data_IF_886983257629
#
_entry.id   IF_886983257629
#
_cell.length_a   1.000
_cell.length_b   1.000
_cell.length_c   1.000
_cell.angle_alpha   90.00
_cell.angle_beta   90.00
_cell.angle_gamma   90.00
#
_symmetry.space_group_name_H-M   'P 1'
#
loop_
_entity.id
_entity.type
_entity.pdbx_description
1 polymer ?
#
# COMPACT_ATOMS: atom_id res chain seq x y z
N UNK A 1 -12.77 19.36 30.57
CA UNK A 1 -12.82 19.58 29.11
C UNK A 1 -14.06 18.88 28.20
N UNK A 2 -14.66 19.76 27.60
CA UNK A 2 -16.06 18.98 27.09
C UNK A 2 -15.34 17.61 25.83
N UNK A 3 -16.44 16.49 25.81
CA UNK A 3 -16.20 15.40 24.87
C UNK A 3 -16.18 16.39 23.52
N UNK A 4 -14.61 15.38 22.73
CA UNK A 4 -14.26 16.01 21.41
C UNK A 4 -14.73 15.12 20.25
N UNK A 5 -16.02 14.27 20.45
CA UNK A 5 -16.88 13.61 19.52
C UNK A 5 -17.48 14.48 18.63
N UNK A 6 -17.39 13.97 17.01
CA UNK A 6 -18.01 14.37 16.00
C UNK A 6 -18.67 13.50 15.53
N UNK A 7 -19.96 13.97 15.29
CA UNK A 7 -21.04 13.21 14.64
C UNK A 7 -21.00 13.86 12.97
N UNK A 8 -21.08 13.51 12.37
CA UNK A 8 -21.79 13.83 10.76
C UNK A 8 -23.08 14.11 10.23
N UNK A 9 -23.29 15.37 9.87
CA UNK A 9 -25.08 15.60 9.42
C UNK A 9 -24.86 16.07 8.43
N UNK A 10 -25.08 15.26 6.94
CA UNK A 10 -25.24 15.40 5.79
C UNK A 10 -23.65 15.55 5.53
N UNK A 11 -23.24 16.85 4.81
CA UNK A 11 -21.87 17.22 4.94
C UNK A 11 -21.25 18.04 5.75
N UNK A 12 -21.34 17.90 6.91
CA UNK A 12 -20.97 18.69 8.01
C UNK A 12 -20.49 17.87 8.90
N UNK A 13 -19.53 17.91 10.12
CA UNK A 13 -19.18 17.73 11.05
C UNK A 13 -19.65 18.82 12.31
N UNK A 14 -20.30 17.97 13.20
CA UNK A 14 -20.80 18.88 14.07
C UNK A 14 -20.30 17.96 15.98
N UNK A 15 -19.87 18.85 16.62
CA UNK A 15 -19.79 18.49 17.82
C UNK A 15 -20.96 18.35 18.97
N UNK A 16 -20.44 18.35 20.04
CA UNK A 16 -21.60 18.48 20.90
C UNK A 16 -22.83 19.40 21.29
N UNK A 17 -22.38 20.49 21.13
CA UNK A 17 -22.68 21.48 21.22
C UNK A 17 -23.46 22.13 20.09
N UNK A 18 -23.97 21.04 18.77
CA UNK A 18 -24.43 21.54 17.76
C UNK A 18 -23.27 22.60 16.56
N UNK A 19 -22.13 22.51 17.00
CA UNK A 19 -21.31 23.68 16.38
C UNK A 19 -20.31 22.80 15.15
N UNK A 20 -20.56 23.35 14.20
CA UNK A 20 -19.92 22.93 12.75
C UNK A 20 -18.62 23.28 13.12
N UNK A 21 -17.86 21.70 12.71
CA UNK A 21 -16.49 21.58 12.74
C UNK A 21 -15.98 22.08 11.44
N UNK A 22 -14.69 22.40 11.25
CA UNK A 22 -13.92 22.42 9.99
C UNK A 22 -12.56 21.60 9.79
N UNK A 23 -12.38 20.79 9.39
CA UNK A 23 -11.13 19.97 9.94
C UNK A 23 -9.80 20.87 8.68
N UNK A 24 -9.12 21.10 9.60
CA UNK A 24 -7.80 21.91 9.04
C UNK A 24 -6.73 21.10 9.23
N UNK A 25 -6.16 20.30 8.83
CA UNK A 25 -4.75 19.21 9.22
C UNK A 25 -3.79 19.00 8.05
N UNK A 26 -2.86 18.43 9.47
CA UNK A 26 -1.85 17.48 8.13
C UNK A 26 -1.78 16.41 8.41
N UNK A 27 -0.97 15.66 7.55
CA UNK A 27 -0.38 14.66 8.08
C UNK A 27 0.74 14.22 8.64
N UNK A 28 0.81 13.23 9.88
CA UNK A 28 1.96 13.46 10.95
C UNK A 28 2.02 11.64 10.76
N UNK A 29 3.12 11.52 10.48
CA UNK A 29 4.14 12.09 9.65
C UNK A 29 4.99 11.16 9.18
N UNK A 30 5.62 12.06 7.58
CA UNK A 30 6.04 10.69 6.38
C UNK A 30 7.57 10.21 7.21
N UNK A 31 8.20 10.51 8.18
CA UNK A 31 8.79 9.72 9.16
C UNK A 31 8.25 8.19 9.60
N UNK A 32 7.29 8.13 9.85
CA UNK A 32 6.33 7.06 10.26
C UNK A 32 6.48 6.01 9.25
N UNK A 33 6.77 6.12 7.81
CA UNK A 33 7.07 5.44 6.45
C UNK A 33 8.03 4.40 6.81
N UNK A 34 8.71 4.72 7.81
CA UNK A 34 10.74 3.85 7.96
C UNK A 34 10.55 3.49 8.94
N UNK A 35 11.21 2.14 9.89
CA UNK A 35 11.78 1.94 11.21
C UNK A 35 12.59 2.73 11.90
N UNK A 36 12.64 3.01 13.07
CA UNK A 36 13.59 3.96 13.52
C UNK A 36 15.01 3.39 14.43
N UNK A 37 14.46 1.82 14.49
CA UNK A 37 16.34 1.01 14.61
C UNK A 37 15.71 0.05 13.46
N UNK A 38 16.77 -0.68 13.03
CA UNK A 38 17.85 0.26 12.68
C UNK A 38 17.79 1.60 11.82
N UNK A 39 18.65 2.71 12.13
CA UNK A 39 18.32 3.69 11.21
C UNK A 39 18.92 3.65 9.92
N UNK A 40 17.84 3.17 8.95
CA UNK A 40 18.14 2.51 7.65
C UNK A 40 17.44 3.75 6.89
N UNK A 41 17.85 5.10 6.46
CA UNK A 41 16.78 5.54 5.21
C UNK A 41 17.50 4.66 3.87
N UNK A 42 16.78 5.61 3.30
CA UNK A 42 16.60 5.33 1.65
C UNK A 42 17.65 5.37 1.01
N UNK A 43 18.63 5.90 1.15
CA UNK A 43 19.82 5.84 0.95
C UNK A 43 21.20 5.28 1.37
N UNK A 44 20.77 4.16 2.14
CA UNK A 44 21.82 3.25 2.79
C UNK A 44 21.14 1.82 2.74
N UNK A 45 22.28 1.42 2.21
CA UNK A 45 22.17 -0.41 1.73
C UNK A 45 22.35 -1.24 2.93
N UNK A 46 23.46 -0.57 3.56
CA UNK A 46 23.46 -1.78 4.64
C UNK A 46 22.30 -2.08 5.88
N UNK A 47 22.26 -3.51 6.25
CA UNK A 47 21.05 -4.01 7.06
C UNK A 47 19.88 -3.51 6.21
N UNK A 48 19.15 -2.81 5.14
CA UNK A 48 18.21 -2.67 4.20
C UNK A 48 17.28 -3.81 4.32
N UNK A 49 17.90 -5.29 4.17
CA UNK A 49 17.45 -6.28 3.79
C UNK A 49 16.84 -7.52 5.40
N UNK A 50 17.45 -6.89 6.29
CA UNK A 50 17.17 -7.36 7.33
C UNK A 50 15.60 -6.50 8.02
N UNK A 51 14.76 -7.05 7.40
CA UNK A 51 13.20 -6.95 7.48
C UNK A 51 12.49 -7.36 9.22
N UNK A 52 12.66 -7.86 9.40
CA UNK A 52 12.11 -8.82 10.56
C UNK A 52 12.84 -8.43 12.23
N UNK A 53 14.06 -7.39 11.90
CA UNK A 53 14.61 -7.17 13.03
C UNK A 53 14.64 -5.51 12.93
N UNK A 54 13.30 -4.88 13.08
CA UNK A 54 13.06 -3.70 13.29
C UNK A 54 12.51 -3.12 14.40
N UNK A 55 11.90 -1.55 14.79
CA UNK A 55 11.07 -1.13 15.74
C UNK A 55 10.87 0.10 15.02
N UNK A 56 9.70 0.42 14.84
CA UNK A 56 9.03 2.16 14.52
C UNK A 56 8.52 2.28 16.23
N UNK A 57 9.20 2.12 17.42
CA UNK A 57 9.03 3.20 18.51
C UNK A 57 9.86 4.05 18.19
N UNK A 58 9.11 5.39 18.66
CA UNK A 58 9.62 6.41 18.38
C UNK A 58 9.69 7.52 16.78
N UNK A 59 8.71 6.56 16.22
CA UNK A 59 7.90 7.31 14.97
C UNK A 59 6.62 7.84 15.08
N UNK A 60 5.76 9.24 15.08
CA UNK A 60 7.01 9.79 13.96
C UNK A 60 7.92 10.62 14.60
N UNK A 61 8.33 10.08 15.78
CA UNK A 61 9.01 11.48 16.69
C UNK A 61 8.76 10.83 17.67
N UNK A 62 9.68 11.28 19.04
CA UNK A 62 10.23 11.09 20.21
C UNK A 62 8.78 11.50 21.04
N UNK A 63 8.75 10.94 22.09
CA UNK A 63 7.50 11.71 23.24
C UNK A 63 7.61 13.04 24.16
N UNK A 64 9.29 13.23 24.06
CA UNK A 64 9.36 14.49 24.14
C UNK A 64 9.64 15.46 23.26
N UNK A 65 9.46 14.75 22.06
CA UNK A 65 9.74 16.06 20.76
C UNK A 65 7.59 15.84 20.70
N UNK A 66 7.11 15.09 21.11
CA UNK A 66 5.72 15.73 20.86
C UNK A 66 5.25 16.76 20.96
N UNK A 67 5.36 17.20 22.61
CA UNK A 67 5.04 18.51 22.60
C UNK A 67 4.85 19.35 21.51
N UNK A 68 6.30 19.85 21.12
CA UNK A 68 6.88 20.84 20.64
C UNK A 68 6.67 20.41 18.88
N UNK A 69 6.24 19.37 18.56
CA UNK A 69 5.33 19.31 17.06
C UNK A 69 4.44 19.85 17.39
N UNK A 70 3.02 19.15 18.27
CA UNK A 70 1.73 19.36 18.47
C UNK A 70 1.59 20.60 18.98
N UNK A 71 2.26 21.76 19.85
CA UNK A 71 2.21 23.15 19.73
C UNK A 71 2.61 24.15 18.91
N UNK A 72 3.58 23.56 17.83
CA UNK A 72 3.82 24.35 16.92
C UNK A 72 2.83 24.02 15.60
N UNK A 73 1.82 23.21 15.71
CA UNK A 73 0.39 22.41 14.59
C UNK A 73 -0.61 23.34 14.83
N UNK A 74 -0.69 23.93 16.49
CA UNK A 74 -1.83 24.47 16.68
C UNK A 74 -1.40 25.69 16.92
N UNK A 75 -0.43 26.04 16.70
CA UNK A 75 0.28 27.70 16.73
C UNK A 75 -0.18 27.68 14.65
N UNK A 76 -0.03 26.81 14.66
CA UNK A 76 -0.61 27.31 13.00
C UNK A 76 -1.87 27.50 12.79
N UNK A 77 -2.59 26.71 13.55
CA UNK A 77 -4.22 27.38 13.40
C UNK A 77 -4.69 25.64 12.86
N UNK A 78 -3.73 24.41 12.86
CA UNK A 78 -4.32 23.20 12.75
C UNK A 78 -4.81 22.52 13.71
N UNK A 79 -6.06 21.77 13.29
CA UNK A 79 -7.10 20.85 14.60
C UNK A 79 -7.30 19.74 14.23
N UNK A 80 -6.38 18.97 13.23
CA UNK A 80 -6.73 17.49 12.70
C UNK A 80 -5.32 17.12 12.64
N UNK A 81 -5.39 15.57 12.50
CA UNK A 81 -4.18 15.21 12.07
C UNK A 81 -4.78 13.92 11.70
N UNK A 82 -4.02 13.52 10.26
CA UNK A 82 -3.83 12.57 9.72
C UNK A 82 -2.89 11.75 10.14
N UNK A 83 -3.29 10.93 11.08
CA UNK A 83 -2.14 10.01 11.68
C UNK A 83 -1.60 8.80 10.97
N UNK A 84 -0.30 8.78 9.97
CA UNK A 84 0.01 8.02 9.07
C UNK A 84 0.77 6.45 10.26
N UNK A 85 0.64 5.78 9.80
CA UNK A 85 0.74 4.21 9.97
C UNK A 85 1.30 3.40 9.34
N UNK A 86 2.58 2.41 9.08
CA UNK A 86 1.96 1.33 8.31
C UNK A 86 1.71 -0.36 9.31
N UNK A 87 1.43 -0.72 8.24
CA UNK A 87 1.57 -2.39 8.31
C UNK A 87 2.36 -2.97 8.65
N UNK A 88 3.84 -2.83 8.01
CA UNK A 88 5.00 -3.07 8.93
C UNK A 88 5.00 -2.72 10.29
N UNK A 89 5.09 -1.61 10.75
CA UNK A 89 4.84 -0.90 11.95
C UNK A 89 4.06 -1.83 13.03
N UNK A 90 2.99 -2.78 12.98
CA UNK A 90 2.30 -3.25 13.31
C UNK A 90 2.74 -4.95 13.45
N UNK A 91 3.14 -5.24 12.24
CA UNK A 91 3.44 -6.71 12.34
C UNK A 91 4.57 -7.48 11.04
N UNK A 92 5.61 -6.53 11.50
CA UNK A 92 7.21 -6.32 10.89
C UNK A 92 7.58 -7.94 10.99
N UNK A 93 7.73 -8.55 12.06
CA UNK A 93 8.40 -9.88 12.72
C UNK A 93 7.55 -11.16 11.23
N UNK A 94 6.17 -11.33 11.39
CA UNK A 94 5.51 -12.13 10.69
C UNK A 94 4.69 -12.21 10.90
N UNK A 95 3.36 -13.11 9.86
CA UNK A 95 2.19 -13.01 10.19
C UNK A 95 1.73 -13.51 11.52
N UNK A 96 1.05 -12.89 12.05
CA UNK A 96 0.01 -13.01 13.18
C UNK A 96 1.05 -12.33 14.75
N UNK A 97 2.18 -12.05 14.62
CA UNK A 97 3.40 -11.65 15.10
C UNK A 97 3.10 -9.72 15.30
N UNK A 98 2.07 -9.22 16.26
CA UNK A 98 2.08 -8.16 16.85
C UNK A 98 2.96 -7.15 17.71
N UNK A 99 3.52 -6.08 17.34
CA UNK A 99 4.52 -5.22 17.63
C UNK A 99 3.53 -4.30 19.38
N UNK A 100 3.40 -4.60 20.13
CA UNK A 100 2.69 -4.59 21.41
C UNK A 100 3.43 -3.00 22.15
N UNK A 101 4.75 -3.15 21.25
CA UNK A 101 6.12 -2.16 22.47
C UNK A 101 5.61 -0.50 21.05
N UNK A 102 5.49 -0.51 20.04
CA UNK A 102 4.80 0.00 18.95
C UNK A 102 3.52 0.62 19.25
N UNK A 103 2.18 -0.35 19.65
CA UNK A 103 1.33 0.26 19.76
C UNK A 103 1.19 1.37 20.95
N UNK A 104 1.81 0.74 22.02
CA UNK A 104 1.88 1.52 23.22
C UNK A 104 2.36 2.83 23.34
N UNK A 105 3.56 2.82 22.90
CA UNK A 105 4.12 4.40 21.87
C UNK A 105 2.97 4.97 21.55
N UNK A 106 2.60 4.50 20.51
CA UNK A 106 1.94 5.37 19.74
C UNK A 106 0.56 5.62 20.23
N UNK A 107 -0.12 5.33 21.43
CA UNK A 107 -1.01 5.14 22.05
C UNK A 107 -0.70 6.55 23.14
N UNK A 108 0.90 6.62 23.50
CA UNK A 108 1.21 7.36 24.32
C UNK A 108 0.99 9.07 23.83
N UNK A 109 1.52 8.41 22.20
CA UNK A 109 1.73 9.88 21.46
C UNK A 109 -0.31 10.60 21.20
N UNK A 110 -0.64 9.61 20.44
CA UNK A 110 -2.15 10.27 20.62
C UNK A 110 -2.70 11.01 21.83
N UNK A 111 -2.34 10.65 23.35
CA UNK A 111 -2.20 11.09 24.86
C UNK A 111 -2.08 12.43 24.53
N UNK A 112 -0.55 12.50 23.75
CA UNK A 112 -0.09 13.59 24.03
C UNK A 112 -0.74 14.59 23.01
N UNK A 113 -1.37 14.21 21.91
CA UNK A 113 -2.04 14.98 20.85
C UNK A 113 -3.75 15.37 21.07
N UNK A 114 -3.99 14.48 22.26
CA UNK A 114 -5.22 15.10 23.20
C UNK A 114 -4.88 16.41 23.69
N UNK A 115 -3.58 16.51 24.60
CA UNK A 115 -3.93 17.75 25.29
C UNK A 115 -4.18 18.88 24.44
N UNK A 116 -3.40 18.62 23.20
CA UNK A 116 -3.32 19.81 22.12
C UNK A 116 -4.30 19.72 21.48
N UNK A 117 -6.06 19.32 21.75
CA UNK A 117 -6.96 19.09 21.22
C UNK A 117 -7.01 19.15 19.35
N UNK A 118 -6.64 18.12 19.05
CA UNK A 118 -6.28 17.36 17.87
C UNK A 118 -7.80 16.53 17.41
N UNK A 119 -8.43 16.79 16.32
CA UNK A 119 -9.08 15.65 15.97
C UNK A 119 -7.95 14.62 15.27
N UNK A 120 -7.61 13.33 15.26
CA UNK A 120 -7.35 12.15 14.83
C UNK A 120 -7.77 11.22 14.01
N UNK A 121 -7.67 11.21 12.88
CA UNK A 121 -8.01 9.85 12.24
C UNK A 121 -6.90 8.89 11.68
N UNK A 122 -6.66 7.53 12.25
CA UNK A 122 -5.76 6.86 12.04
C UNK A 122 -5.83 6.43 10.53
N UNK A 123 -4.69 6.26 9.51
CA UNK A 123 -4.24 5.94 8.56
C UNK A 123 -3.17 4.83 7.91
N UNK A 124 -3.90 3.85 7.74
CA UNK A 124 -3.01 2.34 7.19
C UNK A 124 -2.24 2.84 6.37
N UNK A 125 -1.27 3.57 5.78
CA UNK A 125 -0.26 3.92 5.09
C UNK A 125 0.62 2.79 4.20
N UNK A 126 0.65 3.20 3.00
CA UNK A 126 1.27 2.68 1.55
C UNK A 126 1.68 3.45 1.06
N UNK A 127 2.98 3.06 0.20
CA UNK A 127 3.35 4.09 -1.07
C UNK A 127 3.88 2.35 -1.66
N UNK A 128 3.48 2.30 -3.00
CA UNK A 128 4.19 1.07 -3.70
C UNK A 128 4.36 0.01 -2.94
N UNK A 129 3.41 -0.68 -2.28
CA UNK A 129 3.30 -1.58 -1.42
C UNK A 129 4.45 -1.81 -0.09
N UNK A 130 5.66 -1.48 0.03
CA UNK A 130 6.78 -2.02 0.68
C UNK A 130 7.87 -0.96 0.36
N UNK A 131 8.62 -0.90 1.75
CA UNK A 131 9.65 -0.37 1.68
C UNK A 131 10.89 -0.89 0.84
N UNK A 132 10.86 -2.32 0.47
CA UNK A 132 11.49 -3.14 -0.23
C UNK A 132 11.21 -3.29 -1.92
N UNK A 133 9.99 -2.60 -1.65
CA UNK A 133 9.47 -2.40 -3.55
C UNK A 133 9.59 -0.44 -3.53
N UNK A 134 10.39 0.42 -2.83
CA UNK A 134 10.93 1.23 -3.15
C UNK A 134 9.80 2.33 -2.49
N UNK A 135 8.83 2.25 -2.02
CA UNK A 135 7.95 2.81 -1.32
C UNK A 135 7.98 2.64 0.72
N UNK A 136 6.77 2.52 0.80
CA UNK A 136 6.40 1.74 2.59
C UNK A 136 5.04 1.21 2.45
N UNK A 137 4.98 0.49 3.48
CA UNK A 137 3.41 -0.08 3.83
C UNK A 137 3.85 -1.45 4.49
N UNK A 138 3.65 -2.42 3.86
CA UNK A 138 3.38 -4.03 3.93
C UNK A 138 4.78 -4.51 4.27
N UNK A 139 4.69 -5.74 5.72
CA UNK A 139 5.67 -6.07 6.19
C UNK A 139 6.83 -6.89 4.92
N UNK A 140 8.04 -7.30 4.77
CA UNK A 140 8.69 -8.02 4.24
C UNK A 140 8.05 -9.29 3.82
N UNK A 141 7.31 -10.17 5.11
CA UNK A 141 6.95 -11.14 4.69
C UNK A 141 6.05 -11.52 3.73
N UNK A 142 5.28 -10.24 3.58
CA UNK A 142 3.92 -10.68 2.01
C UNK A 142 4.49 -10.61 0.64
N UNK A 143 5.86 -10.32 0.50
CA UNK A 143 6.42 -10.49 -0.73
C UNK A 143 7.06 -11.48 -0.53
N UNK A 144 7.58 -12.61 0.72
CA UNK A 144 8.27 -13.72 0.57
C UNK A 144 6.78 -14.77 0.33
N UNK A 145 5.91 -14.67 1.29
CA UNK A 145 4.76 -15.24 0.91
C UNK A 145 3.88 -15.22 -0.41
N UNK A 146 3.86 -14.28 -1.20
CA UNK A 146 3.77 -14.08 -2.52
C UNK A 146 4.71 -14.50 -3.63
N UNK A 147 5.81 -15.44 -3.00
CA UNK A 147 7.09 -15.82 -3.58
C UNK A 147 7.79 -14.90 -3.97
N UNK A 148 8.27 -13.85 -4.17
CA UNK A 148 9.26 -12.87 -3.95
C UNK A 148 10.09 -12.37 -3.96
N UNK A 149 11.08 -12.58 -4.30
CA UNK A 149 12.90 -12.34 -4.15
C UNK A 149 13.10 -10.83 -4.08
N UNK A 150 12.66 -9.82 -2.46
CA UNK A 150 13.46 -8.70 -2.92
C UNK A 150 14.63 -8.37 -3.10
N UNK A 151 15.65 -9.40 -3.42
CA UNK A 151 16.91 -9.63 -3.21
C UNK A 151 17.21 -9.41 -5.37
N UNK A 152 16.68 -9.69 -5.73
CA UNK A 152 16.14 -9.82 -7.53
C UNK A 152 16.09 -8.52 -7.92
N UNK A 153 15.21 -7.72 -6.68
CA UNK A 153 14.27 -6.75 -7.58
C UNK A 153 15.24 -5.70 -8.82
N UNK A 154 16.46 -5.57 -8.10
CA UNK A 154 17.40 -4.31 -8.80
C UNK A 154 17.71 -5.04 -10.05
N UNK A 155 18.26 -6.16 -10.19
CA UNK A 155 18.72 -7.27 -11.56
C UNK A 155 17.51 -7.17 -12.04
N UNK A 156 16.06 -7.56 -12.36
CA UNK A 156 15.29 -7.72 -12.79
C UNK A 156 14.65 -6.30 -13.54
N UNK A 157 15.34 -5.10 -12.54
CA UNK A 157 14.10 -3.90 -12.35
C UNK A 157 12.57 -4.15 -12.11
N UNK A 158 12.09 -5.26 -11.43
CA UNK A 158 11.02 -5.39 -10.51
C UNK A 158 10.61 -4.58 -9.89
N UNK A 159 11.24 -3.72 -9.34
CA UNK A 159 11.38 -2.50 -8.50
C UNK A 159 12.76 -1.67 -8.35
N UNK A 160 12.69 -0.53 -8.47
CA UNK A 160 13.62 0.48 -8.58
C UNK A 160 13.60 0.92 -6.99
N UNK A 161 14.91 0.93 -6.50
CA UNK A 161 14.55 0.98 -4.70
C UNK A 161 16.40 1.69 -4.38
N UNK A 162 15.98 3.33 -3.75
CA UNK A 162 17.29 3.56 -3.91
C UNK A 162 18.21 2.92 -2.78
N UNK A 163 17.70 2.11 -2.06
CA UNK A 163 18.87 1.98 -1.01
C UNK A 163 19.29 0.53 -1.94
N UNK A 164 19.28 -0.23 -3.01
CA UNK A 164 19.80 -0.75 -3.92
C UNK A 164 20.75 -0.26 -5.01
N UNK A 165 20.64 1.16 -5.64
CA UNK A 165 20.69 1.93 -6.85
C UNK A 165 22.25 1.56 -6.54
N UNK A 166 23.37 1.81 -7.46
CA UNK A 166 24.80 1.31 -7.19
C UNK A 166 25.01 2.91 -6.68
N UNK A 167 24.65 3.85 -6.82
CA UNK A 167 24.87 5.37 -6.66
C UNK A 167 23.84 5.90 -5.60
N UNK A 168 22.98 5.80 -4.66
CA UNK A 168 22.08 5.79 -3.96
C UNK A 168 21.86 7.97 -4.51
N UNK A 169 22.93 8.82 -4.55
CA UNK A 169 22.96 10.16 -4.82
C UNK A 169 22.25 10.32 -6.37
N UNK A 170 22.38 9.27 -7.03
CA UNK A 170 22.38 9.53 -8.62
C UNK A 170 20.52 9.32 -9.21
N UNK A 171 20.20 8.29 -7.44
CA UNK A 171 19.16 7.79 -7.58
C UNK A 171 17.65 8.62 -7.97
N UNK A 172 17.53 8.94 -9.24
CA UNK A 172 16.30 9.49 -9.76
C UNK A 172 15.28 9.71 -9.17
N UNK A 173 15.17 11.80 -9.10
CA UNK A 173 14.09 12.33 -8.43
C UNK A 173 12.33 11.90 -8.97
N UNK A 174 11.73 11.37 -8.23
CA UNK A 174 10.33 11.16 -8.09
C UNK A 174 10.80 9.84 -9.33
N UNK A 175 11.29 9.20 -9.71
CA UNK A 175 10.87 7.95 -10.30
C UNK A 175 10.26 6.89 -9.37
N UNK A 176 9.91 6.73 -8.03
CA UNK A 176 9.89 6.21 -6.98
C UNK A 176 8.19 5.19 -7.69
N UNK A 177 7.38 6.04 -8.13
CA UNK A 177 6.13 6.05 -8.46
C UNK A 177 6.19 5.60 -9.57
N UNK A 178 6.80 5.13 -10.34
CA UNK A 178 6.77 4.29 -11.72
C UNK A 178 6.87 2.91 -11.31
N UNK A 179 6.98 2.56 -9.66
CA UNK A 179 6.92 0.95 -9.53
C UNK A 179 5.67 0.37 -9.09
N UNK A 180 4.67 1.38 -9.20
CA UNK A 180 2.90 0.85 -9.56
C UNK A 180 2.96 0.31 -10.79
N UNK A 181 4.16 0.76 -11.51
CA UNK A 181 3.43 0.10 -13.43
C UNK A 181 4.91 -1.35 -13.36
N UNK A 182 5.28 -1.67 -12.54
CA UNK A 182 6.53 -2.63 -12.15
C UNK A 182 5.98 -4.24 -11.34
N UNK A 183 6.82 -5.12 -11.85
CA UNK A 183 6.27 -6.28 -11.56
C UNK A 183 6.24 -6.59 -10.19
N UNK A 184 6.59 -5.87 -9.40
CA UNK A 184 6.40 -6.63 -7.99
C UNK A 184 4.78 -5.77 -7.40
N UNK A 185 4.57 -4.58 -7.75
CA UNK A 185 3.40 -3.72 -7.38
C UNK A 185 2.18 -4.16 -7.85
N UNK A 186 2.43 -4.25 -9.13
CA UNK A 186 1.24 -5.18 -10.23
C UNK A 186 0.75 -6.86 -9.58
N UNK A 187 2.20 -7.09 -9.56
CA UNK A 187 1.55 -8.88 -8.75
C UNK A 187 1.12 -8.67 -7.61
N UNK A 188 1.79 -7.90 -6.57
CA UNK A 188 1.03 -7.47 -5.06
C UNK A 188 -0.04 -7.30 -4.92
N UNK A 189 -0.44 -6.12 -5.30
CA UNK A 189 -1.93 -5.46 -5.88
C UNK A 189 -2.90 -6.54 -6.37
N UNK A 190 -2.62 -6.96 -7.59
CA UNK A 190 -3.57 -8.18 -8.26
C UNK A 190 -3.54 -9.51 -6.93
N UNK A 191 -2.35 -10.28 -6.17
CA UNK A 191 -2.67 -10.82 -5.58
C UNK A 191 -3.63 -10.16 -4.53
N UNK A 192 -3.31 -9.16 -4.08
CA UNK A 192 -4.37 -8.22 -2.28
C UNK A 192 -5.90 -8.61 -2.81
N UNK A 193 -5.64 -7.83 -4.40
CA UNK A 193 -7.64 -7.56 -4.67
C UNK A 193 -8.38 -9.06 -4.86
N UNK A 194 -7.66 -9.47 -6.04
CA UNK A 194 -8.49 -10.67 -6.53
C UNK A 194 -7.19 -12.10 -6.73
N UNK A 195 -6.46 -12.24 -5.94
CA UNK A 195 -6.06 -13.56 -6.39
C UNK A 195 -7.00 -14.73 -6.29
N UNK A 196 -8.13 -14.89 -6.14
CA UNK A 196 -8.63 -16.56 -6.12
C UNK A 196 -9.02 -15.87 -8.01
N UNK A 197 -9.20 -14.81 -8.46
CA UNK A 197 -9.47 -14.39 -9.60
C UNK A 197 -7.95 -15.19 -10.36
N UNK A 198 -7.36 -14.42 -10.36
CA UNK A 198 -6.06 -14.27 -10.93
C UNK A 198 -5.18 -15.29 -10.60
N UNK A 199 -4.89 -15.40 -9.52
CA UNK A 199 -3.64 -16.61 -9.25
C UNK A 199 -4.47 -17.17 -8.23
N UNK A 200 -5.06 -18.71 -8.52
CA UNK A 200 -6.55 -19.56 -7.94
C UNK A 200 -5.16 -20.56 -7.53
N UNK A 201 -4.31 -20.96 -8.13
CA UNK A 201 -2.65 -21.75 -7.56
C UNK A 201 -1.85 -20.87 -6.55
N UNK A 202 -2.27 -20.14 -6.05
CA UNK A 202 -1.33 -19.29 -5.12
C UNK A 202 -2.42 -19.12 -3.70
N UNK A 203 -2.16 -20.37 -3.33
CA UNK A 203 -2.59 -20.99 -1.93
C UNK A 203 -1.20 -20.91 -0.53
N UNK A 204 -1.92 -20.62 0.19
CA UNK A 204 -0.68 -20.92 1.66
C UNK A 204 -2.04 -21.30 3.01
N UNK A 205 -1.27 -21.82 3.05
CA UNK A 205 -1.98 -22.93 4.83
C UNK A 205 -3.70 -22.88 4.20
N UNK A 206 -3.76 -23.88 3.14
CA UNK A 206 -5.19 -23.77 2.39
C UNK A 206 -5.81 -22.47 2.09
N UNK A 207 -5.29 -21.83 2.26
CA UNK A 207 -6.43 -20.19 2.06
C UNK A 207 -5.25 -19.94 0.96
N UNK A 208 -6.32 -19.03 -0.17
CA UNK A 208 -5.95 -18.45 -1.40
C UNK A 208 -5.21 -16.87 -0.91
N UNK A 209 -4.25 -16.81 -1.37
CA UNK A 209 -3.07 -15.72 -1.22
C UNK A 209 -3.85 -14.21 -1.32
N UNK A 210 -5.07 -14.32 -1.68
CA UNK A 210 -5.89 -12.93 -1.51
C UNK A 210 -6.78 -12.66 -0.16
N UNK A 211 -7.20 -13.59 0.34
CA UNK A 211 -7.79 -14.40 1.85
C UNK A 211 -6.44 -14.14 3.02
N UNK A 212 -5.46 -14.47 2.67
CA UNK A 212 -4.19 -14.56 3.45
C UNK A 212 -3.98 -13.32 3.54
N UNK A 213 -3.59 -12.40 3.06
CA UNK A 213 -2.91 -10.75 3.33
C UNK A 213 -4.17 -9.87 3.82
N UNK A 214 -5.21 -9.99 2.81
CA UNK A 214 -6.37 -9.20 3.28
C UNK A 214 -7.06 -9.61 4.49
N UNK A 215 -6.78 -10.60 5.10
CA UNK A 215 -7.06 -11.12 6.24
C UNK A 215 -6.09 -10.55 7.55
N UNK A 216 -4.86 -11.31 7.35
CA UNK A 216 -3.41 -10.78 8.33
C UNK A 216 -3.87 -8.81 8.04
N UNK A 217 -4.14 -8.10 7.07
CA UNK A 217 -3.75 -6.83 7.18
C UNK A 217 -5.34 -6.24 7.99
N UNK A 218 -6.29 -6.61 8.06
CA UNK A 218 -7.25 -6.43 8.48
C UNK A 218 -7.19 -6.56 9.96
N UNK A 219 -6.76 -7.85 10.43
CA UNK A 219 -6.36 -8.51 11.35
C UNK A 219 -5.44 -7.51 12.36
N UNK A 220 -4.08 -7.53 12.00
CA UNK A 220 -3.11 -6.60 12.64
C UNK A 220 -3.96 -5.08 13.05
N UNK A 221 -4.48 -3.78 11.73
CA UNK A 221 -5.73 -3.16 12.14
C UNK A 221 -6.58 -3.21 13.01
N UNK A 222 -7.28 -3.94 13.40
CA UNK A 222 -7.91 -4.45 14.08
C UNK A 222 -7.92 -4.57 15.48
N UNK A 223 -6.46 -5.37 15.21
CA UNK A 223 -5.83 -5.45 16.89
C UNK A 223 -5.23 -3.81 17.53
N UNK A 224 -4.62 -3.78 16.78
CA UNK A 224 -4.15 -2.24 17.10
C UNK A 224 -5.53 -0.68 17.19
N UNK A 225 -6.73 -1.36 16.51
CA UNK A 225 -7.76 -0.24 17.20
C UNK A 225 -8.35 -0.87 18.22
N UNK A 226 -8.22 -2.50 18.76
CA UNK A 226 -8.65 -3.34 19.76
C UNK A 226 -8.07 -2.13 20.83
N UNK A 227 -6.51 -1.98 21.41
CA UNK A 227 -6.03 -1.23 21.70
C UNK A 227 -5.62 -0.06 22.33
N UNK A 228 -6.37 0.27 20.94
CA UNK A 228 -6.99 2.09 21.25
C UNK A 228 -8.42 1.74 22.12
N UNK A 229 -8.78 1.20 21.57
CA UNK A 229 -10.08 0.85 22.29
C UNK A 229 -10.17 0.66 23.70
N UNK A 230 -8.92 -0.41 24.25
CA UNK A 230 -8.83 -0.74 25.79
C UNK A 230 -8.16 0.49 26.88
N UNK A 231 -7.72 1.35 25.95
CA UNK A 231 -6.77 2.59 26.31
C UNK A 231 -7.74 3.06 26.98
N UNK A 232 -9.35 3.14 26.47
CA UNK A 232 -10.36 3.64 27.17
C UNK A 232 -10.44 5.50 27.18
N UNK A 233 -9.77 6.33 26.86
CA UNK A 233 -9.42 7.60 27.00
C UNK A 233 -9.09 8.52 25.78
N UNK A 234 -9.16 7.99 24.52
CA UNK A 234 -8.49 8.58 23.21
C UNK A 234 -9.78 8.38 22.38
N UNK A 235 -10.32 7.08 22.01
CA UNK A 235 -11.62 7.12 21.22
C UNK A 235 -12.58 8.48 21.56
N UNK A 236 -13.34 9.23 20.78
CA UNK A 236 -14.43 10.50 21.02
C UNK A 236 -13.52 11.40 21.32
N UNK A 237 -12.14 11.28 22.15
CA UNK A 237 -11.76 12.40 23.15
C UNK A 237 -10.57 13.03 21.86
N UNK A 238 -9.79 12.11 21.10
CA UNK A 238 -8.81 13.01 20.37
C UNK A 238 -8.88 12.03 19.20
N UNK A 239 -9.08 10.48 18.99
CA UNK A 239 -9.24 9.42 17.97
C UNK A 239 -10.69 10.13 17.67
N UNK A 240 -10.88 9.91 15.92
CA UNK A 240 -12.27 10.46 15.65
C UNK A 240 -12.66 8.98 14.81
N UNK A 241 -11.78 8.44 13.84
CA UNK A 241 -11.91 7.37 12.92
C UNK A 241 -10.90 6.71 12.48
N UNK A 242 -10.86 5.67 11.21
CA UNK A 242 -10.31 4.96 10.78
C UNK A 242 -10.42 5.49 9.26
N UNK A 243 -9.15 5.44 8.46
CA UNK A 243 -9.38 5.34 6.78
C UNK A 243 -8.85 4.13 6.38
N UNK A 244 -9.43 3.90 5.65
CA UNK A 244 -9.41 2.25 4.92
C UNK A 244 -7.94 1.27 4.92
N UNK A 245 -7.86 2.80 4.00
CA UNK A 245 -5.77 2.25 2.81
C UNK A 245 -5.74 3.53 2.03
N UNK A 246 -4.61 4.08 2.29
CA UNK A 246 -3.53 4.93 1.66
C UNK A 246 -4.20 4.33 -0.08
N UNK A 247 -4.20 4.79 -0.78
CA UNK A 247 -4.07 5.10 -2.46
C UNK A 247 -4.15 3.44 -2.83
N UNK A 248 -5.07 3.06 -3.18
CA UNK A 248 -5.24 1.62 -3.69
C UNK A 248 -5.11 1.85 -4.88
N UNK A 249 -3.95 0.65 -5.34
CA UNK A 249 -4.24 0.77 -7.12
C UNK A 249 -4.64 -0.57 -7.25
N UNK A 250 -5.37 -0.77 -8.43
CA UNK A 250 -5.61 -2.09 -9.01
C UNK A 250 -4.94 -2.90 -9.20
N UNK A 251 -3.79 -2.88 -9.29
CA UNK A 251 -2.66 -4.08 -9.89
C UNK A 251 -2.93 -4.17 -10.97
N UNK A 252 -2.60 -4.99 -11.77
CA UNK A 252 -2.93 -5.66 -13.42
C UNK A 252 -4.83 -5.82 -13.94
N UNK A 253 -5.84 -5.79 -12.53
CA UNK A 253 -6.94 -6.14 -12.51
C UNK A 253 -7.64 -4.77 -13.69
N UNK A 254 -7.89 -5.24 -14.72
CA UNK A 254 -8.85 -4.55 -15.74
C UNK A 254 -7.83 -4.06 -16.99
N UNK A 255 -6.69 -4.90 -17.10
CA UNK A 255 -5.33 -4.32 -18.27
C UNK A 255 -6.12 -5.33 -19.53
N UNK A 256 -6.36 -4.37 -20.17
CA UNK A 256 -7.40 -4.90 -21.47
C UNK A 256 -5.71 -5.75 -22.61
N UNK A 257 -4.58 -5.32 -22.50
CA UNK A 257 -3.56 -6.16 -23.46
C UNK A 257 -2.44 -6.01 -22.38
N UNK A 258 -1.71 -6.55 -21.55
CA UNK A 258 -0.54 -6.60 -21.01
C UNK A 258 0.61 -6.58 -22.02
N UNK A 259 0.51 -6.72 -22.91
CA UNK A 259 2.17 -6.41 -24.19
C UNK A 259 1.63 -5.04 -24.72
N UNK A 260 1.35 -4.06 -24.13
CA UNK A 260 1.12 -2.72 -23.99
C UNK A 260 1.19 -1.31 -22.90
N UNK A 261 1.71 -0.59 -22.97
CA UNK A 261 1.69 0.30 -22.17
C UNK A 261 -0.09 1.33 -22.11
N UNK A 262 -1.08 1.20 -21.17
CA UNK A 262 -2.27 1.19 -20.95
C UNK A 262 -2.39 3.35 -21.10
N UNK A 263 -2.95 3.27 -22.23
CA UNK A 263 -3.38 4.82 -22.57
C UNK A 263 -3.22 5.54 -20.98
N UNK A 264 -3.87 5.20 -20.68
CA UNK A 264 -4.33 5.97 -19.08
C UNK A 264 -3.29 5.80 -18.08
N UNK A 265 -1.94 5.11 -18.62
CA UNK A 265 -0.97 5.38 -17.51
C UNK A 265 0.25 6.64 -17.70
N UNK A 266 -0.53 7.68 -17.14
CA UNK A 266 0.10 9.02 -17.31
C UNK A 266 1.55 9.46 -16.60
N UNK A 267 2.08 8.44 -16.14
CA UNK A 267 3.25 8.42 -14.84
C UNK A 267 4.15 7.40 -15.92
N UNK A 268 5.36 8.14 -16.46
CA UNK A 268 6.64 7.44 -17.07
C UNK A 268 7.51 7.89 -16.92
N UNK A 269 8.51 7.61 -16.09
CA UNK A 269 10.12 8.14 -15.88
C UNK A 269 10.66 7.15 -15.38
N UNK A 270 12.19 7.22 -16.29
CA UNK A 270 13.09 6.31 -16.66
C UNK A 270 12.82 5.23 -17.69
N UNK A 271 13.15 3.49 -16.73
CA UNK A 271 12.68 3.05 -18.08
C UNK A 271 11.19 2.61 -17.75
N UNK A 272 10.23 2.65 -18.44
CA UNK A 272 8.58 2.16 -18.32
C UNK A 272 8.48 1.10 -19.01
N UNK A 273 8.16 -0.66 -18.71
CA UNK A 273 8.23 -1.79 -18.98
C UNK A 273 6.94 -1.91 -20.02
N UNK A 274 6.13 -2.85 -20.69
CA UNK A 274 5.11 -2.80 -20.25
C UNK A 274 4.72 -3.96 -19.11
N UNK A 275 3.73 -4.35 -19.01
CA UNK A 275 3.24 -5.19 -18.22
C UNK A 275 4.03 -7.09 -18.34
N UNK A 276 4.06 -6.89 -19.75
CA UNK A 276 4.61 -8.73 -20.18
C UNK A 276 5.82 -8.42 -20.11
N UNK A 277 6.75 -7.14 -20.60
CA UNK A 277 7.99 -7.09 -20.25
C UNK A 277 8.71 -6.89 -18.61
N UNK A 278 7.79 -6.40 -18.44
CA UNK A 278 8.13 -6.53 -16.43
C UNK A 278 7.89 -7.81 -16.08
N UNK A 279 6.94 -9.06 -16.69
CA UNK A 279 7.07 -9.92 -16.53
C UNK A 279 8.31 -10.86 -16.86
N UNK A 280 8.77 -10.58 -17.93
CA UNK A 280 9.52 -11.20 -18.52
C UNK A 280 11.18 -11.17 -17.94
N UNK A 281 11.52 -9.64 -17.69
CA UNK A 281 12.70 -9.06 -16.96
C UNK A 281 12.30 -9.18 -15.04
N UNK A 282 11.43 -9.72 -14.44
CA UNK A 282 11.41 -10.56 -13.42
C UNK A 282 11.55 -12.01 -13.71
N UNK A 283 11.43 -12.57 -14.58
CA UNK A 283 11.47 -14.06 -14.94
C UNK A 283 12.77 -14.38 -15.55
N UNK A 284 14.17 -13.21 -15.56
CA UNK A 284 15.38 -13.66 -15.68
C UNK A 284 15.67 -13.35 -17.43
N UNK A 285 14.31 -12.69 -18.30
CA UNK A 285 14.82 -12.28 -19.77
C UNK A 285 14.97 -11.07 -19.68
N UNK A 286 15.44 -10.60 -21.10
CA UNK A 286 16.71 -9.87 -21.04
C UNK A 286 15.31 -9.26 -22.18
N UNK A 287 15.22 -7.53 -21.97
CA UNK A 287 14.27 -7.38 -22.64
C UNK A 287 14.28 -5.77 -22.98
N UNK A 288 14.40 -5.28 -24.41
CA UNK A 288 14.57 -3.69 -24.61
C UNK A 288 13.20 -2.96 -24.28
N UNK A 289 13.11 -2.02 -23.26
CA UNK A 289 12.41 -1.33 -22.61
C UNK A 289 12.17 -0.12 -22.88
N UNK A 290 11.02 1.00 -23.03
CA UNK A 290 11.11 2.46 -23.16
C UNK A 290 11.48 3.11 -22.16
N UNK A 291 12.37 4.09 -22.60
CA UNK A 291 12.95 4.90 -21.53
C UNK A 291 12.34 6.08 -21.84
N UNK A 292 11.92 7.05 -20.21
CA UNK A 292 10.86 7.97 -20.32
C UNK A 292 11.98 9.23 -19.83
N UNK A 293 11.57 10.45 -20.29
CA UNK A 293 11.82 11.73 -19.78
C UNK A 293 10.56 12.61 -19.05
N UNK A 294 11.11 13.52 -18.48
CA UNK A 294 10.00 14.47 -18.17
C UNK A 294 10.29 15.75 -18.28
N UNK A 295 9.18 16.20 -19.24
CA UNK A 295 9.64 18.11 -19.81
C UNK A 295 8.19 18.77 -19.63
N UNK A 296 8.15 20.27 -20.01
CA UNK A 296 7.29 21.16 -19.95
C UNK A 296 5.55 20.78 -20.32
N UNK A 297 5.57 19.32 -20.69
CA UNK A 297 4.35 19.18 -21.82
C UNK A 297 3.78 17.80 -20.93
N UNK A 298 4.90 17.12 -20.44
CA UNK A 298 4.35 16.05 -19.13
C UNK A 298 6.00 14.64 -19.78
N UNK A 299 5.44 13.98 -19.77
CA UNK A 299 6.39 12.49 -20.26
C UNK A 299 6.95 12.49 -21.51
N UNK A 300 8.10 12.15 -22.16
CA UNK A 300 7.99 12.02 -23.36
C UNK A 300 8.94 10.54 -23.47
N UNK A 301 8.92 9.89 -24.05
CA UNK A 301 9.79 8.95 -24.60
C UNK A 301 11.05 9.68 -24.94
N UNK A 302 12.24 9.24 -24.47
CA UNK A 302 13.85 9.93 -24.87
C UNK A 302 14.81 8.45 -25.36
N UNK A 303 14.27 7.38 -25.57
CA UNK A 303 14.99 5.94 -25.65
C UNK A 303 14.15 4.65 -25.22
N UNK A 304 15.56 4.03 -25.58
CA UNK A 304 15.23 2.77 -25.20
C UNK A 304 16.40 1.87 -24.57
N UNK A 305 16.34 1.04 -23.71
CA UNK A 305 17.08 0.58 -23.11
C UNK A 305 16.95 -0.64 -22.90
N UNK A 306 17.94 -2.36 -23.25
CA UNK A 306 18.10 -3.70 -22.88
C UNK A 306 18.59 -3.61 -21.51
N UNK A 307 17.53 -4.23 -20.96
CA UNK A 307 17.26 -4.37 -19.47
C UNK A 307 17.30 -6.14 -19.66
N UNK A 308 18.57 -6.83 -18.99
CA UNK A 308 19.65 -7.34 -18.93
C UNK A 308 19.78 -8.40 -17.88
N UNK A 309 18.52 -8.44 -16.95
CA UNK A 309 18.62 -9.99 -15.70
C UNK A 309 19.64 -10.79 -15.34
N UNK A 310 20.10 -11.23 -16.56
CA UNK A 310 21.27 -12.64 -16.67
C UNK A 310 20.94 -13.76 -16.21
N UNK A 311 19.71 -14.17 -16.30
CA UNK A 311 19.18 -15.49 -15.51
C UNK A 311 18.71 -14.62 -14.03
N UNK A 312 19.00 -14.05 -13.05
CA UNK A 312 18.81 -13.59 -12.13
C UNK A 312 17.05 -13.64 -12.03
N UNK A 313 16.35 -14.25 -11.15
CA UNK A 313 15.01 -13.61 -11.00
C UNK A 313 14.25 -13.11 -9.98
N UNK A 314 13.09 -12.08 -9.98
CA UNK A 314 12.18 -11.99 -8.57
C UNK A 314 11.85 -12.38 -8.28
N UNK A 315 11.76 -13.59 -8.25
CA UNK A 315 10.99 -15.02 -7.51
C UNK A 315 12.04 -15.61 -7.08
N UNK A 316 11.56 -16.19 -5.69
CA UNK A 316 12.26 -17.16 -4.49
C UNK A 316 12.52 -17.95 -5.27
N UNK A 317 13.81 -18.55 -5.27
CA UNK A 317 14.08 -20.33 -4.95
C UNK A 317 13.30 -21.47 -4.75
N UNK A 318 13.51 -22.46 -5.51
CA UNK A 318 12.94 -23.69 -5.34
C UNK A 318 13.34 -23.85 -3.85
N UNK A 319 14.61 -23.53 -3.37
CA UNK A 319 15.28 -23.73 -2.34
C UNK A 319 14.80 -23.18 -1.02
N UNK A 320 13.98 -22.13 -1.29
CA UNK A 320 13.62 -21.05 0.25
C UNK A 320 13.05 -22.25 0.83
N UNK A 321 13.23 -21.54 2.24
CA UNK A 321 12.49 -22.30 3.41
C UNK A 321 11.17 -21.60 3.90
N UNK A 322 10.07 -22.08 3.62
CA UNK A 322 8.82 -21.71 3.87
C UNK A 322 8.71 -21.65 5.61
N UNK A 323 9.53 -22.55 6.37
CA UNK A 323 9.21 -22.53 7.75
C UNK A 323 10.02 -21.27 8.30
N UNK A 324 10.54 -20.20 7.18
CA UNK A 324 10.94 -19.08 8.14
C UNK A 324 9.92 -18.36 8.89
N UNK A 325 8.85 -18.60 8.15
CA UNK A 325 7.15 -17.57 9.02
C UNK A 325 6.34 -18.09 9.24
N UNK A 326 6.71 -19.80 9.39
CA UNK A 326 6.07 -20.56 9.43
C UNK A 326 4.85 -21.10 8.62
N UNK A 327 4.67 -20.80 7.43
CA UNK A 327 3.63 -20.84 6.57
C UNK A 327 3.67 -22.22 5.71
N UNK A 328 2.48 -23.06 5.10
CA UNK A 328 2.80 -24.06 3.95
C UNK A 328 2.13 -23.70 2.79
N UNK A 329 2.94 -23.77 2.19
CA UNK A 329 2.50 -23.72 0.75
C UNK A 329 1.79 -24.67 -0.30
N UNK A 330 1.15 -24.38 -1.29
CA UNK A 330 -0.02 -25.59 -1.61
C UNK A 330 1.28 -25.98 -2.69
N UNK A 331 1.36 -27.26 -2.78
CA UNK A 331 2.47 -27.94 -3.81
C UNK A 331 2.16 -27.20 -5.34
N UNK A 332 1.17 -26.72 -5.14
CA UNK A 332 0.79 -26.29 -7.02
C UNK A 332 0.84 -24.99 -7.47
N UNK A 333 1.62 -24.38 -6.36
CA UNK A 333 2.16 -23.19 -6.13
C UNK A 333 3.82 -23.37 -6.26
N UNK A 334 4.28 -23.58 -7.47
CA UNK A 334 5.71 -23.77 -7.26
C UNK A 334 6.42 -22.37 -7.24
N UNK A 335 7.62 -22.64 -5.92
CA UNK A 335 8.98 -21.55 -6.19
C UNK A 335 9.52 -22.10 -7.37
N UNK A 336 10.56 -21.04 -7.47
CA UNK A 336 11.63 -21.14 -9.09
C UNK A 336 11.30 -20.92 -9.95
N UNK A 337 9.85 -20.80 -10.07
CA UNK A 337 8.71 -20.24 -11.41
C UNK A 337 8.05 -19.06 -10.97
N UNK A 338 7.59 -18.20 -12.96
CA UNK A 338 6.60 -17.65 -12.29
C UNK A 338 5.35 -17.47 -11.89
N UNK A 339 5.06 -16.81 -11.17
CA UNK A 339 3.57 -16.92 -10.99
C UNK A 339 2.40 -17.06 -12.17
N UNK A 340 2.86 -15.91 -13.00
CA UNK A 340 1.87 -15.88 -14.15
C UNK A 340 2.19 -16.81 -15.10
N UNK A 341 3.46 -17.70 -15.39
CA UNK A 341 3.61 -18.98 -15.88
C UNK A 341 2.57 -19.93 -15.82
N UNK A 342 3.16 -20.05 -14.41
CA UNK A 342 2.18 -21.14 -13.51
C UNK A 342 0.65 -20.88 -14.19
N UNK A 343 -0.22 -19.94 -14.04
CA UNK A 343 -1.52 -19.59 -14.76
C UNK A 343 -1.67 -19.86 -15.91
N UNK A 344 -0.40 -19.87 -16.96
CA UNK A 344 -0.69 -20.06 -18.12
C UNK A 344 -0.71 -19.10 -18.87
N UNK A 345 -0.23 -17.57 -18.51
CA UNK A 345 -0.10 -16.22 -19.26
C UNK A 345 1.03 -16.32 -20.33
N UNK A 346 1.68 -16.66 -20.22
CA UNK A 346 2.83 -16.95 -20.81
C UNK A 346 3.91 -18.33 -21.12
N UNK A 347 4.14 -18.79 -21.92
CA UNK A 347 5.00 -19.85 -22.03
C UNK A 347 6.66 -19.94 -21.72
N UNK A 348 7.39 -19.84 -20.13
CA UNK A 348 8.66 -19.59 -20.28
C UNK A 348 9.69 -20.17 -20.74
N UNK A 349 9.37 -21.24 -21.94
CA UNK A 349 9.87 -22.48 -22.70
C UNK A 349 10.43 -21.30 -24.04
N UNK A 350 9.46 -20.94 -24.41
CA UNK A 350 9.25 -20.09 -25.87
C UNK A 350 9.35 -18.16 -25.89
N UNK A 351 8.96 -17.69 -24.52
CA UNK A 351 8.87 -16.49 -24.15
C UNK A 351 7.79 -15.97 -24.79
N UNK A 352 6.81 -16.73 -25.10
CA UNK A 352 5.34 -16.18 -26.10
C UNK A 352 4.30 -16.00 -24.67
N UNK A 353 3.52 -14.74 -25.03
CA UNK A 353 2.37 -14.48 -24.64
C UNK A 353 1.28 -14.87 -24.97
N UNK A 354 0.85 -16.01 -24.03
CA UNK A 354 -0.37 -16.69 -24.37
C UNK A 354 -1.37 -16.30 -24.58
N UNK A 355 -1.94 -15.42 -23.67
CA UNK A 355 -3.18 -14.52 -23.01
C UNK A 355 -2.96 -13.05 -22.64
N UNK A 356 -3.24 -11.93 -23.54
CA UNK A 356 -2.46 -10.68 -23.64
C UNK A 356 -3.90 -10.05 -22.54
N UNK A 357 -5.16 -10.47 -22.71
CA UNK A 357 -6.14 -10.08 -21.94
C UNK A 357 -6.38 -10.46 -20.75
N UNK A 358 -5.57 -11.49 -20.34
CA UNK A 358 -6.03 -12.52 -19.07
C UNK A 358 -6.31 -11.92 -17.90
N UNK A 359 -6.19 -10.41 -17.59
CA UNK A 359 -6.54 -9.76 -16.29
C UNK A 359 -7.77 -8.37 -16.83
N UNK A 360 -8.17 -8.88 -17.68
CA UNK A 360 -9.24 -7.85 -18.64
C UNK A 360 -10.66 -8.17 -18.25
N UNK A 361 -10.96 -9.32 -18.01
CA UNK A 361 -12.28 -10.18 -17.67
C UNK A 361 -12.68 -10.52 -16.22
N UNK A 362 -13.39 -10.99 -15.79
CA UNK A 362 -13.97 -11.85 -14.55
C UNK A 362 -13.63 -13.30 -14.98
N UNK A 363 -12.74 -14.03 -14.64
CA UNK A 363 -12.62 -15.22 -15.03
C UNK A 363 -13.97 -16.15 -14.96
N UNK A 364 -14.52 -16.32 -13.86
CA UNK A 364 -16.20 -17.14 -13.64
C UNK A 364 -16.96 -15.90 -14.75
N UNK A 365 -17.17 -15.07 -14.93
CA UNK A 365 -18.39 -14.40 -15.65
C UNK A 365 -18.49 -14.04 -16.96
N UNK A 366 -17.31 -13.82 -17.44
CA UNK A 366 -16.77 -12.92 -18.71
C UNK A 366 -16.99 -11.31 -18.85
N UNK A 367 -17.53 -10.54 -17.45
CA UNK A 367 -18.05 -9.40 -17.01
C UNK A 367 -16.62 -8.64 -17.83
N UNK A 368 -16.42 -7.84 -18.75
CA UNK A 368 -15.44 -6.96 -18.47
C UNK A 368 -14.62 -6.19 -17.32
N UNK A 369 -13.55 -6.08 -17.13
CA UNK A 369 -12.99 -5.57 -16.05
C UNK A 369 -12.68 -4.08 -16.45
N UNK A 370 -12.43 -2.78 -15.27
CA UNK A 370 -12.26 -1.68 -15.62
C UNK A 370 -11.43 -0.71 -14.24
N UNK A 371 -11.87 0.36 -14.39
CA UNK A 371 -11.55 0.94 -12.76
C UNK A 371 -12.75 1.12 -12.00
N UNK A 372 -13.42 1.38 -12.74
CA UNK A 372 -15.29 1.68 -12.22
C UNK A 372 -15.29 -0.29 -11.42
N UNK A 373 -15.38 -1.16 -12.46
CA UNK A 373 -15.75 -2.61 -11.72
C UNK A 373 -14.70 -2.96 -10.76
N UNK A 374 -13.47 -2.07 -11.05
CA UNK A 374 -12.22 -2.71 -9.55
C UNK A 374 -12.96 -2.10 -8.33
N UNK A 375 -13.08 -0.93 -8.73
CA UNK A 375 -13.26 -0.39 -7.24
C UNK A 375 -15.25 -0.40 -6.77
N UNK A 376 -15.86 -0.89 -7.50
CA UNK A 376 -17.44 -1.11 -7.06
C UNK A 376 -17.53 -3.05 -6.74
N UNK A 377 -16.26 -3.51 -6.90
CA UNK A 377 -16.60 -5.18 -6.29
C UNK A 377 -15.01 -5.32 -5.43
N UNK A 378 -14.22 -5.59 -5.67
CA UNK A 378 -12.50 -5.91 -5.10
C UNK A 378 -12.37 -5.07 -4.08
N UNK A 379 -12.64 -3.48 -4.52
CA UNK A 379 -12.28 -2.46 -3.63
C UNK A 379 -13.50 -2.56 -2.33
N UNK A 380 -14.68 -2.13 -2.59
CA UNK A 380 -15.86 -2.45 -1.52
C UNK A 380 -16.04 -3.51 -1.03
N UNK A 381 -15.68 -4.70 -1.41
CA UNK A 381 -15.45 -5.96 -0.52
C UNK A 381 -14.43 -6.28 0.39
N UNK A 382 -13.11 -5.55 0.03
CA UNK A 382 -12.22 -5.45 0.99
C UNK A 382 -12.68 -4.10 1.96
N UNK A 383 -13.46 -3.26 2.05
CA UNK A 383 -14.09 -2.00 2.68
C UNK A 383 -14.69 -2.66 3.20
N UNK A 384 -15.99 -3.30 2.88
CA UNK A 384 -16.73 -3.62 3.82
C UNK A 384 -15.91 -4.85 5.09
N UNK A 385 -15.41 -5.56 4.84
CA UNK A 385 -14.69 -6.59 5.70
C UNK A 385 -13.87 -5.66 6.71
N UNK A 386 -13.28 -4.53 5.85
CA UNK A 386 -12.72 -3.90 6.58
C UNK A 386 -13.20 -2.96 8.16
N UNK A 387 -14.49 -2.53 7.55
CA UNK A 387 -15.37 -1.86 7.92
C UNK A 387 -16.03 -2.09 9.24
N UNK A 388 -16.28 -3.90 8.96
CA UNK A 388 -16.86 -4.52 10.18
C UNK A 388 -15.90 -5.00 10.85
N UNK A 389 -14.57 -5.41 10.79
CA UNK A 389 -13.38 -5.40 11.61
C UNK A 389 -13.30 -4.29 12.83
N UNK A 390 -13.49 -3.20 12.11
CA UNK A 390 -13.26 -1.97 12.97
C UNK A 390 -14.24 -1.85 13.59
N UNK A 391 -15.54 -2.03 13.17
CA UNK A 391 -16.78 -1.43 13.58
C UNK A 391 -17.09 -2.56 14.44
N UNK A 392 -16.31 -4.21 15.05
CA UNK A 392 -16.71 -4.95 15.86
C UNK A 392 -16.14 -4.68 17.14
N UNK A 393 -15.04 -3.40 17.16
CA UNK A 393 -14.37 -3.06 18.04
C UNK A 393 -15.21 -1.67 18.23
N UNK A 394 -15.42 -0.90 17.69
CA UNK A 394 -16.00 0.69 18.09
C UNK A 394 -16.67 0.86 17.13
N UNK A 395 -18.39 0.61 17.16
CA UNK A 395 -19.38 0.73 16.31
C UNK A 395 -19.44 1.86 15.81
N UNK A 396 -19.21 3.29 16.73
CA UNK A 396 -19.24 4.72 16.87
C UNK A 396 -18.42 4.90 15.52
N UNK A 397 -16.85 4.28 15.03
CA UNK A 397 -15.98 4.50 14.81
C UNK A 397 -16.31 5.90 13.45
N UNK A 398 -16.03 6.55 12.93
CA UNK A 398 -15.98 7.39 11.47
C UNK A 398 -15.25 6.26 10.47
N UNK A 399 -15.96 5.83 9.35
CA UNK A 399 -14.93 5.69 8.54
C UNK A 399 -14.30 6.10 7.46
N UNK A 400 -13.28 6.57 7.13
CA UNK A 400 -12.74 7.42 6.08
C UNK A 400 -12.67 6.34 4.95
N UNK A 401 -13.56 6.63 4.50
CA UNK A 401 -13.57 5.67 2.94
C UNK A 401 -12.52 6.25 1.75
N UNK A 402 -10.98 5.72 1.70
CA UNK A 402 -9.90 6.51 0.35
C UNK A 402 -10.26 5.70 -0.67
N UNK A 403 -10.80 5.74 -1.92
CA UNK A 403 -10.88 4.67 -2.94
C UNK A 403 -9.77 4.94 -3.72
N UNK A 404 -8.69 4.42 -5.00
CA UNK A 404 -8.34 5.28 -5.73
C UNK A 404 -8.35 6.37 -6.09
N UNK A 405 -6.76 6.50 -5.94
CA UNK A 405 -6.74 8.30 -6.71
C UNK A 405 -6.92 8.92 -8.10
N UNK A 406 -8.01 10.10 -7.56
CA UNK A 406 -8.11 10.38 -9.36
C UNK A 406 -9.01 9.89 -10.12
N UNK A 407 -9.62 8.68 -9.47
CA UNK A 407 -10.58 7.47 -9.87
C UNK A 407 -12.20 8.16 -9.93
N UNK A 408 -13.43 8.09 -10.42
CA UNK A 408 -14.92 7.56 -9.77
C UNK A 408 -14.83 7.17 -8.79
N UNK A 409 -16.00 7.96 -7.37
CA UNK A 409 -15.49 7.35 -5.93
C UNK A 409 -16.93 5.82 -6.46
N UNK A 410 -16.99 5.07 -5.64
CA UNK A 410 -17.85 4.09 -5.49
C UNK A 410 -19.32 4.47 -5.20
N UNK A 411 -19.82 3.46 -5.95
CA UNK A 411 -21.70 4.04 -6.56
C UNK A 411 -21.94 3.12 -4.69
N UNK A 412 -22.24 4.20 -3.71
CA UNK A 412 -22.66 3.70 -2.99
C UNK A 412 -24.36 4.15 -2.43
N UNK A 413 -24.62 5.25 -3.11
CA UNK A 413 -26.18 5.70 -2.65
C UNK A 413 -26.99 4.87 -2.53
N UNK A 414 -28.07 4.58 -1.78
CA UNK A 414 -29.12 4.08 -1.36
C UNK A 414 -28.54 2.24 -1.92
N UNK A 415 -27.13 1.97 -1.91
CA UNK A 415 -26.81 0.64 -0.97
C UNK A 415 -27.19 0.42 0.37
N UNK A 416 -26.35 -0.76 0.81
CA UNK A 416 -26.31 -1.15 2.35
C UNK A 416 -24.74 -0.51 2.45
N UNK A 417 -23.63 -0.36 1.51
CA UNK A 417 -22.78 0.34 2.30
C UNK A 417 -22.72 2.28 2.17
N UNK A 418 -24.28 2.85 2.35
CA UNK A 418 -24.53 4.11 1.95
C UNK A 418 -24.50 4.37 3.58
N UNK A 419 -23.11 4.59 4.10
CA UNK A 419 -23.28 4.74 5.60
C UNK A 419 -23.26 6.06 6.14
N UNK A 420 -24.42 6.58 6.91
CA UNK A 420 -24.41 7.84 7.12
C UNK A 420 -23.03 8.37 8.05
N UNK A 421 -22.30 7.58 8.70
CA UNK A 421 -21.03 7.45 9.51
C UNK A 421 -19.94 7.49 8.85
N UNK A 422 -19.84 7.58 7.07
CA UNK A 422 -18.41 7.84 6.51
C UNK A 422 -18.25 8.88 5.88
N UNK A 423 -16.88 8.90 5.86
CA UNK A 423 -16.54 10.13 5.10
C UNK A 423 -16.03 9.45 3.66
N UNK A 424 -16.44 10.36 2.52
CA UNK A 424 -15.44 10.10 1.14
C UNK A 424 -14.04 10.76 1.17
N UNK A 425 -13.18 10.51 1.49
CA UNK A 425 -11.80 10.55 2.02
C UNK A 425 -10.67 10.91 0.18
N UNK A 426 -11.06 11.08 -0.60
CA UNK A 426 -10.73 11.01 -2.00
C UNK A 426 -9.10 12.19 -1.65
N UNK A 427 -7.80 11.02 -2.68
CA UNK A 427 -6.96 12.24 -2.46
C UNK A 427 -7.08 12.62 -3.92
N UNK A 428 -6.32 13.88 -3.89
CA UNK A 428 -6.61 15.09 -5.41
C UNK A 428 -5.35 15.51 -5.24
N UNK A 429 -4.42 14.91 -6.85
CA UNK A 429 -2.79 16.03 -7.38
C UNK A 429 -3.05 16.68 -7.86
N UNK A 430 -2.46 17.70 -8.03
CA UNK A 430 -2.16 18.73 -9.25
C UNK A 430 -0.98 17.77 -9.91
N UNK A 431 -0.31 17.11 -11.60
CA UNK A 431 0.00 16.25 -11.83
C UNK A 431 1.48 17.31 -11.86
N UNK A 432 1.12 18.33 -11.99
CA UNK A 432 2.53 19.59 -12.43
C UNK A 432 3.03 19.75 -11.21
N UNK A 433 2.40 20.54 -10.45
CA UNK A 433 2.92 20.59 -9.00
C UNK A 433 3.14 19.40 -8.22
N UNK A 434 3.30 18.18 -8.24
CA UNK A 434 3.33 16.77 -7.78
C UNK A 434 5.07 16.34 -8.11
N UNK A 435 5.06 16.56 -9.93
CA UNK A 435 6.05 16.61 -10.87
C UNK A 435 7.52 16.85 -10.09
N UNK A 436 7.03 18.56 -10.44
CA UNK A 436 7.60 19.60 -10.26
C UNK A 436 8.42 20.12 -8.64
N UNK A 437 7.89 19.78 -7.88
CA UNK A 437 7.73 20.07 -6.42
C UNK A 437 8.16 21.86 -6.67
N UNK A 438 7.01 22.29 -7.28
CA UNK A 438 6.86 23.97 -7.06
C UNK A 438 5.50 24.32 -7.66
N UNK A 439 5.68 25.55 -6.61
CA UNK A 439 3.55 25.96 -6.70
C UNK A 439 3.85 27.18 -6.88
#
# INVERSE_FOLDING_TARGET
MAPRRLRIDGTKFKDPQNREITLRGINVAGEAKYPRIPDVPSNVADGFFDADHVSFVGRPFSLDDAHTHFSRLREWGYNTIRYIFTWEAIEHEGPGKYDDEWIAFTIEVLRIAKQYEFYVFMDPHQDVWSRLSGGSGAPAWTLYAAGLDPRGFKKTQAALVQNTWDSPAEFPKMIWATNYTRLVCQTMFTLFWAGRDFAPKAVIDGMNIQEYLQGHFIAAIRYFAQKIHDAGDIENEVVIGWESLNEPQRGLIGYQDISVIPADQQLQLGTSPTAFQAILTGSGRACEEATWGFGGFGPYQSGRELIDPEGETAWLPVTYDDTKYGWNRDPNWKLGECLWAQHGVWDPVTDELLQKDYFAKKPRTGEPLDYDKFTNTYFLEHYRAYTEAIRSVWPGSIMLCQPPVMEIPPDLKGSNDDDPNMIHAVHYYDGLTLMSKHW
#
